data_IF_077406572597
#
_entry.id   IF_077406572597
#
_cell.length_a   1.000
_cell.length_b   1.000
_cell.length_c   1.000
_cell.angle_alpha   90.00
_cell.angle_beta   90.00
_cell.angle_gamma   90.00
#
_symmetry.space_group_name_H-M   'P 1'
#
loop_
_entity.id
_entity.type
_entity.pdbx_description
1 polymer ?
#
# COMPACT_ATOMS: atom_id res chain seq x y z
N UNK A 1 -15.89 -6.63 -8.26
CA UNK A 1 -15.73 -5.98 -7.14
C UNK A 1 -15.03 -6.98 -6.28
N UNK A 2 -13.98 -6.42 -6.14
CA UNK A 2 -12.28 -7.51 -5.15
C UNK A 2 -12.46 -6.26 -3.80
N UNK A 3 -12.66 -6.77 -2.71
CA UNK A 3 -12.82 -6.37 -1.50
C UNK A 3 -11.16 -5.72 -1.28
N UNK A 4 -10.92 -4.58 -0.46
CA UNK A 4 -9.95 -3.99 -0.33
C UNK A 4 -9.63 -4.66 1.23
N UNK A 5 -10.26 -5.09 2.01
CA UNK A 5 -10.13 -5.17 3.56
C UNK A 5 -9.69 -3.79 4.11
N UNK A 6 -9.95 -3.11 4.11
CA UNK A 6 -10.10 -1.83 4.72
C UNK A 6 -11.44 -1.43 4.89
N UNK A 7 -11.40 -1.99 6.72
CA UNK A 7 -13.31 -1.51 6.87
C UNK A 7 -13.81 -0.25 7.93
N UNK A 8 -12.33 0.65 8.04
CA UNK A 8 -12.41 1.76 8.76
C UNK A 8 -11.80 2.60 8.00
N UNK A 9 -12.52 4.12 7.90
CA UNK A 9 -11.90 5.46 8.00
C UNK A 9 -11.30 6.14 8.59
N UNK A 10 -10.64 6.92 8.17
CA UNK A 10 -10.10 7.47 9.64
C UNK A 10 -10.59 8.08 10.72
N UNK A 11 -10.63 8.15 11.98
CA UNK A 11 -11.11 9.12 13.08
C UNK A 11 -10.62 10.06 13.72
N UNK A 12 -9.23 10.56 13.29
CA UNK A 12 -8.63 11.54 13.80
C UNK A 12 -7.73 10.91 15.32
N UNK A 13 -8.14 9.52 15.75
CA UNK A 13 -7.23 8.88 16.65
C UNK A 13 -5.96 8.40 15.87
N UNK A 14 -5.35 8.49 14.80
CA UNK A 14 -3.91 8.23 14.08
C UNK A 14 -2.84 8.93 14.51
N UNK A 15 -1.98 8.40 14.69
CA UNK A 15 -0.95 8.83 15.60
C UNK A 15 0.73 7.67 15.16
N UNK A 16 1.60 8.51 14.72
CA UNK A 16 2.76 7.66 14.55
C UNK A 16 2.76 8.19 13.12
N UNK A 17 4.74 7.42 12.44
CA UNK A 17 5.34 7.61 11.69
C UNK A 17 5.12 6.20 10.90
N UNK A 18 4.78 6.79 9.19
CA UNK A 18 4.55 5.54 8.59
C UNK A 18 5.44 5.58 7.25
N UNK A 19 5.46 4.78 6.45
CA UNK A 19 6.14 4.84 5.23
C UNK A 19 5.03 4.27 4.47
N UNK A 20 5.02 4.57 2.60
CA UNK A 20 4.61 4.27 1.75
C UNK A 20 5.49 3.96 0.60
N UNK A 21 4.71 2.58 -0.01
CA UNK A 21 5.15 2.94 -1.36
C UNK A 21 4.54 3.29 -2.47
N UNK A 22 4.23 4.17 -3.17
CA UNK A 22 2.91 4.13 -3.98
C UNK A 22 3.64 3.93 -5.56
N UNK A 23 3.25 2.65 -6.25
CA UNK A 23 3.82 2.30 -7.57
C UNK A 23 2.83 2.52 -8.45
N UNK A 24 3.56 3.88 -9.01
CA UNK A 24 2.74 4.60 -10.69
C UNK A 24 2.83 4.15 -11.75
N UNK A 25 2.66 4.55 -12.56
CA UNK A 25 3.06 3.94 -14.23
C UNK A 25 4.19 3.83 -14.64
N UNK A 26 4.93 5.10 -14.42
CA UNK A 26 6.04 5.33 -15.08
C UNK A 26 7.18 5.90 -13.79
N UNK A 27 6.87 6.36 -12.70
CA UNK A 27 7.47 6.34 -11.58
C UNK A 27 6.73 6.10 -10.25
N UNK A 28 7.41 5.78 -9.10
CA UNK A 28 6.69 5.36 -7.75
C UNK A 28 7.23 7.10 -6.75
N UNK A 29 6.59 6.52 -5.63
CA UNK A 29 6.82 7.58 -4.97
C UNK A 29 7.22 6.92 -3.11
N UNK A 30 8.12 7.32 -2.67
CA UNK A 30 8.31 6.50 -1.17
C UNK A 30 8.18 8.10 -0.21
N UNK A 31 6.95 8.29 0.30
CA UNK A 31 6.28 9.13 1.43
C UNK A 31 6.70 8.74 2.66
N UNK A 32 6.92 9.38 3.63
CA UNK A 32 7.36 9.34 4.92
C UNK A 32 6.06 10.13 5.34
N UNK A 33 5.46 9.64 6.25
CA UNK A 33 3.85 10.61 6.87
C UNK A 33 3.75 10.35 8.03
N UNK A 34 3.81 11.64 9.26
CA UNK A 34 3.73 11.56 10.09
C UNK A 34 2.64 11.80 10.55
N UNK A 35 1.79 11.45 11.31
CA UNK A 35 0.44 11.67 11.94
C UNK A 35 0.27 11.93 13.19
N UNK A 36 -0.37 13.04 13.30
CA UNK A 36 -0.84 13.97 14.93
C UNK A 36 -2.63 13.92 14.97
N UNK A 37 -3.37 12.60 14.51
CA UNK A 37 -4.28 12.99 14.87
C UNK A 37 -4.93 13.65 13.28
N UNK A 38 -5.84 14.61 13.27
CA UNK A 38 -6.14 15.51 11.46
C UNK A 38 -5.19 15.87 10.96
N UNK A 39 -3.43 16.05 11.80
CA UNK A 39 -2.40 16.51 11.50
C UNK A 39 -2.00 15.14 10.38
N UNK A 40 -1.30 15.83 9.68
CA UNK A 40 -0.31 15.20 8.62
C UNK A 40 1.13 15.71 8.36
N UNK A 41 2.04 15.50 8.51
CA UNK A 41 3.09 16.04 7.84
C UNK A 41 3.77 14.99 7.07
N UNK A 42 4.11 15.35 5.66
CA UNK A 42 4.54 14.12 4.62
C UNK A 42 5.81 14.97 4.24
N UNK A 43 6.71 14.00 3.86
CA UNK A 43 8.57 14.25 3.08
C UNK A 43 8.35 13.02 1.98
N UNK A 44 8.68 13.39 0.67
CA UNK A 44 8.60 12.50 -0.18
C UNK A 44 9.53 12.77 -1.50
N UNK A 45 9.98 11.03 -1.75
CA UNK A 45 10.49 11.10 -3.14
C UNK A 45 10.38 10.70 -3.95
N UNK A 46 10.28 11.01 -5.20
CA UNK A 46 9.74 10.03 -6.53
C UNK A 46 10.73 9.77 -7.11
N UNK A 47 10.74 8.33 -7.63
CA UNK A 47 11.84 7.75 -7.89
C UNK A 47 11.27 7.35 -9.65
N UNK A 48 12.14 7.14 -10.79
CA UNK A 48 11.28 6.50 -11.70
C UNK A 48 11.72 5.11 -12.18
N UNK A 49 10.77 4.64 -12.73
CA UNK A 49 11.11 3.06 -12.93
C UNK A 49 11.83 2.91 -14.62
N UNK A 50 13.08 2.51 -14.73
CA UNK A 50 13.24 2.54 -15.89
C UNK A 50 12.54 1.45 -16.65
N UNK A 51 12.06 1.61 -18.18
CA UNK A 51 11.30 0.75 -18.70
C UNK A 51 11.71 -0.60 -18.76
N UNK A 52 12.98 -0.88 -18.77
CA UNK A 52 13.54 -2.64 -18.57
C UNK A 52 13.30 -3.20 -17.49
N UNK A 53 13.07 -2.16 -16.46
CA UNK A 53 12.26 -3.07 -14.89
C UNK A 53 10.78 -2.91 -15.02
N UNK A 54 10.26 -2.28 -16.14
CA UNK A 54 8.39 -2.48 -15.91
C UNK A 54 8.53 -3.81 -17.07
N UNK A 55 9.27 -4.18 -17.44
CA UNK A 55 8.71 -5.27 -18.67
C UNK A 55 10.07 -6.61 -18.33
N UNK A 56 10.73 -6.28 -17.55
CA UNK A 56 11.82 -7.21 -16.53
C UNK A 56 11.62 -8.54 -15.99
N UNK A 57 12.20 -8.74 -14.66
CA UNK A 57 12.09 -10.23 -14.34
C UNK A 57 11.43 -9.87 -12.71
N UNK A 58 10.40 -10.50 -12.02
CA UNK A 58 10.16 -10.31 -10.63
C UNK A 58 11.30 -9.75 -9.89
N UNK A 59 12.44 -10.05 -9.61
CA UNK A 59 13.31 -9.39 -8.96
C UNK A 59 14.14 -8.32 -9.37
N UNK A 60 13.88 -8.04 -10.52
CA UNK A 60 14.24 -6.87 -10.89
C UNK A 60 13.68 -5.38 -10.47
N UNK A 61 11.96 -5.94 -10.75
CA UNK A 61 11.44 -4.49 -10.24
C UNK A 61 11.34 -4.49 -8.52
N UNK A 62 11.63 -5.75 -7.71
CA UNK A 62 10.74 -5.41 -6.38
C UNK A 62 12.50 -4.92 -6.01
N UNK A 63 13.71 -5.43 -6.09
CA UNK A 63 14.95 -5.25 -5.84
C UNK A 63 14.93 -3.56 -6.18
N UNK A 64 15.03 -3.39 -7.34
CA UNK A 64 14.83 -1.95 -7.40
C UNK A 64 13.40 -0.90 -6.47
N UNK A 65 12.47 -1.51 -6.63
CA UNK A 65 12.14 -0.61 -5.27
C UNK A 65 12.71 -1.15 -4.05
N UNK A 66 13.33 -1.90 -3.24
CA UNK A 66 13.94 -1.63 -1.96
C UNK A 66 14.94 -0.94 -2.36
N UNK A 67 15.43 -1.16 -3.36
CA UNK A 67 16.60 -0.01 -3.47
C UNK A 67 16.81 1.54 -3.37
N UNK A 68 15.66 1.98 -4.02
CA UNK A 68 15.18 3.05 -3.91
C UNK A 68 14.87 3.57 -2.15
N UNK A 69 13.93 2.82 -1.47
CA UNK A 69 13.89 2.48 -0.06
C UNK A 69 14.58 2.91 0.63
N UNK A 70 15.53 2.29 0.58
CA UNK A 70 17.41 2.49 1.15
C UNK A 70 17.70 3.80 1.30
N UNK A 71 17.56 4.18 -0.38
CA UNK A 71 18.10 5.74 -0.55
C UNK A 71 17.34 6.54 -0.15
N UNK A 72 16.23 6.52 0.00
CA UNK A 72 15.23 7.28 0.40
C UNK A 72 15.00 7.16 2.39
N UNK A 73 15.07 6.24 3.02
CA UNK A 73 15.20 5.72 4.53
C UNK A 73 16.89 6.48 4.90
N UNK A 74 17.90 6.57 3.83
CA UNK A 74 19.33 7.00 4.30
C UNK A 74 19.02 8.64 4.23
N UNK A 75 18.50 9.28 3.25
CA UNK A 75 18.12 10.34 3.20
C UNK A 75 17.88 11.40 4.18
N UNK A 76 16.71 10.82 4.41
CA UNK A 76 15.57 11.45 5.51
C UNK A 76 15.79 10.67 6.71
N UNK A 77 16.62 10.50 7.15
CA UNK A 77 17.90 10.28 8.80
C UNK A 77 17.02 8.95 9.33
N UNK A 78 16.53 8.08 8.25
CA UNK A 78 15.49 6.89 8.72
C UNK A 78 16.05 5.56 9.17
N UNK A 79 17.68 5.28 8.44
CA UNK A 79 18.08 4.33 8.58
C UNK A 79 18.50 3.66 10.18
N UNK A 80 18.55 4.53 11.29
CA UNK A 80 18.73 4.07 12.47
C UNK A 80 16.82 4.03 13.11
N UNK A 81 16.06 4.12 12.57
CA UNK A 81 14.96 4.35 13.30
C UNK A 81 14.36 2.65 13.62
N UNK A 82 13.09 2.52 14.51
CA UNK A 82 12.91 1.60 14.82
C UNK A 82 11.28 1.33 13.70
N UNK A 83 11.87 -0.33 13.98
CA UNK A 83 11.10 -0.97 12.09
C UNK A 83 9.73 -0.08 11.97
N UNK A 84 9.51 0.92 11.13
CA UNK A 84 8.31 1.22 10.16
C UNK A 84 7.44 0.89 10.01
N UNK A 85 6.34 0.66 10.22
CA UNK A 85 4.83 0.54 8.88
C UNK A 85 5.01 0.88 7.89
N UNK A 86 4.49 0.19 6.74
CA UNK A 86 4.83 0.46 5.32
C UNK A 86 3.62 0.22 4.96
N UNK A 87 2.71 0.95 4.09
CA UNK A 87 1.70 0.97 3.33
C UNK A 87 2.35 1.18 1.79
N UNK A 88 1.88 -0.27 0.85
CA UNK A 88 2.52 -0.62 -0.48
C UNK A 88 0.98 -0.40 -0.74
N UNK A 89 1.08 0.81 -1.84
CA UNK A 89 -0.15 1.15 -2.81
C UNK A 89 0.40 0.27 -4.45
N UNK A 90 -0.11 -0.86 -4.36
CA UNK A 90 0.53 -1.66 -5.26
C UNK A 90 -1.33 -1.37 -6.31
N UNK A 91 -1.12 -0.49 -7.46
CA UNK A 91 -2.16 0.12 -8.01
C UNK A 91 -2.72 -0.46 -9.19
N UNK A 92 -2.37 -1.76 -9.46
CA UNK A 92 -2.76 -3.20 -10.29
C UNK A 92 -3.90 -3.93 -9.80
N UNK A 93 -4.89 -4.81 -10.53
CA UNK A 93 -5.57 -5.57 -10.22
C UNK A 93 -5.22 -6.54 -9.23
N UNK A 94 -5.49 -6.73 -8.11
CA UNK A 94 -5.33 -7.95 -7.05
C UNK A 94 -6.19 -8.90 -6.67
N UNK A 95 -6.20 -10.29 -5.98
CA UNK A 95 -6.98 -10.49 -5.09
C UNK A 95 -6.42 -10.29 -3.80
N UNK A 96 -6.92 -10.04 -3.18
CA UNK A 96 -6.86 -9.61 -1.67
C UNK A 96 -7.27 -10.62 -0.91
N UNK A 97 -6.31 -11.29 0.10
CA UNK A 97 -7.02 -12.55 0.93
C UNK A 97 -7.03 -12.09 2.96
N UNK A 98 -6.12 -10.64 2.95
CA UNK A 98 -5.95 -9.86 3.76
C UNK A 98 -5.47 -8.64 3.54
N UNK A 99 -5.46 -7.83 4.51
CA UNK A 99 -4.71 -6.72 4.42
C UNK A 99 -3.50 -6.28 3.88
N UNK A 100 -2.52 -7.37 4.36
CA UNK A 100 -1.37 -7.29 4.04
C UNK A 100 -0.58 -8.67 2.96
N UNK A 101 -1.86 -9.07 2.02
CA UNK A 101 -1.69 -10.31 1.20
C UNK A 101 -2.29 -9.95 0.16
N UNK A 102 -1.84 -9.61 -1.39
CA UNK A 102 -2.20 -9.64 -2.33
C UNK A 102 -1.81 -10.02 -3.21
N UNK A 103 -2.53 -10.99 -3.47
CA UNK A 103 -1.96 -11.75 -5.36
C UNK A 103 -2.60 -10.65 -6.55
N UNK A 104 -1.30 -10.88 -7.42
CA UNK A 104 -1.42 -10.08 -8.61
C UNK A 104 -2.55 -10.75 -9.57
N UNK A 105 -3.65 -10.45 -10.11
CA UNK A 105 -4.33 -10.86 -11.15
C UNK A 105 -3.91 -10.75 -12.24
N UNK A 106 -3.28 -9.36 -12.83
CA UNK A 106 -2.71 -8.90 -14.38
C UNK A 106 -2.14 -8.02 -14.39
N UNK A 107 -0.91 -7.08 -15.28
CA UNK A 107 -0.35 -6.52 -15.10
C UNK A 107 -1.60 -5.24 -16.05
N UNK A 108 -1.01 -4.25 -16.22
CA UNK A 108 -1.71 -2.65 -16.35
C UNK A 108 -0.58 -1.63 -16.60
N UNK A 109 -1.31 -0.56 -17.34
CA UNK A 109 0.06 0.78 -17.45
C UNK A 109 1.08 0.46 -17.53
N UNK A 110 1.12 -0.35 -18.94
CA UNK A 110 2.43 -0.70 -19.22
C UNK A 110 3.37 -1.77 -19.30
N UNK A 111 3.10 -2.27 -17.88
CA UNK A 111 3.81 -3.09 -16.70
C UNK A 111 3.73 -4.65 -17.70
N UNK A 112 4.72 -5.54 -17.45
CA UNK A 112 4.77 -6.71 -17.78
C UNK A 112 5.94 -7.45 -17.57
N UNK A 113 5.92 -7.67 -16.25
CA UNK A 113 6.95 -8.33 -15.18
C UNK A 113 6.95 -9.33 -15.33
N UNK A 114 7.80 -10.57 -15.60
CA UNK A 114 7.66 -11.83 -15.43
C UNK A 114 7.88 -12.28 -14.32
N UNK A 115 6.81 -13.58 -13.67
CA UNK A 115 6.99 -14.12 -12.93
C UNK A 115 6.13 -13.77 -11.28
N UNK A 116 5.39 -12.51 -11.83
CA UNK A 116 4.45 -11.93 -10.85
C UNK A 116 3.28 -11.92 -10.47
N UNK A 117 3.18 -12.28 -11.77
CA UNK A 117 1.15 -12.89 -11.98
C UNK A 117 0.81 -13.96 -10.59
N UNK A 118 -0.53 -13.93 -10.05
CA UNK A 118 -0.26 -15.11 -9.19
C UNK A 118 -0.01 -15.09 -7.96
N UNK A 119 1.56 -14.02 -7.67
CA UNK A 119 1.94 -13.95 -6.31
C UNK A 119 1.90 -13.23 -5.68
N UNK A 120 1.91 -13.56 -4.02
CA UNK A 120 1.58 -11.90 -3.43
C UNK A 120 2.93 -10.89 -3.20
N UNK A 121 2.37 -9.92 -3.81
CA UNK A 121 3.41 -8.42 -4.22
C UNK A 121 3.82 -7.87 -2.83
N UNK A 122 3.37 -8.51 -1.42
CA UNK A 122 3.42 -8.24 -0.18
C UNK A 122 4.54 -8.83 0.02
N UNK A 123 4.88 -10.38 -0.36
CA UNK A 123 6.01 -11.29 0.27
C UNK A 123 7.10 -10.98 -0.75
N UNK A 124 6.34 -10.47 -1.95
CA UNK A 124 7.62 -10.29 -3.07
C UNK A 124 8.57 -9.19 -2.45
N UNK A 125 7.84 -8.20 -1.87
CA UNK A 125 8.62 -6.45 -1.59
C UNK A 125 9.49 -7.03 -0.38
N UNK A 126 8.85 -7.94 1.09
CA UNK A 126 9.31 -8.45 1.96
C UNK A 126 11.02 -9.64 1.49
N UNK A 127 10.68 -9.88 1.02
CA UNK A 127 11.50 -11.26 -0.29
C UNK A 127 13.23 -10.02 -0.37
N UNK A 128 12.14 -8.70 -1.86
CA UNK A 128 13.44 -8.09 -1.86
C UNK A 128 14.27 -7.10 -1.15
N UNK A 129 13.20 -6.90 0.37
CA UNK A 129 14.24 -5.97 1.12
C UNK A 129 14.80 -7.09 2.13
N UNK A 130 14.55 -8.15 2.23
CA UNK A 130 15.41 -9.27 2.91
C UNK A 130 16.46 -9.50 2.43
N UNK A 131 16.51 -9.66 0.81
CA UNK A 131 17.65 -9.85 -0.21
C UNK A 131 18.24 -9.03 0.21
N UNK A 132 18.41 -7.61 -0.09
CA UNK A 132 19.07 -6.44 0.34
C UNK A 132 19.95 -6.24 1.47
N UNK A 133 19.22 -6.82 2.67
CA UNK A 133 19.39 -6.72 3.43
C UNK A 133 20.69 -7.91 4.09
N UNK A 134 20.11 -8.85 3.67
CA UNK A 134 21.59 -10.04 3.29
C UNK A 134 22.45 -9.62 2.84
N UNK A 135 22.94 -8.80 1.47
CA UNK A 135 23.80 -8.45 1.02
C UNK A 135 24.59 -7.43 1.75
N UNK A 136 24.32 -7.16 2.83
CA UNK A 136 25.23 -5.49 2.96
C UNK A 136 25.55 -6.29 4.63
N UNK A 137 26.47 -5.56 5.67
CA UNK A 137 26.99 -5.76 6.40
C UNK A 137 25.87 -5.44 7.76
N UNK A 138 24.54 -4.36 7.44
CA UNK A 138 24.49 -3.89 8.47
C UNK A 138 22.69 -4.01 7.64
N UNK A 139 21.80 -3.79 8.43
CA UNK A 139 20.49 -3.97 7.51
C UNK A 139 19.89 -2.17 7.86
N UNK A 140 19.97 -1.23 6.18
CA UNK A 140 19.52 -0.21 6.04
C UNK A 140 18.56 0.09 5.58
N UNK A 141 16.97 -0.91 5.31
CA UNK A 141 15.95 -1.09 5.26
C UNK A 141 14.96 -1.56 6.64
N UNK A 142 14.62 -1.27 7.43
CA UNK A 142 13.97 -1.67 8.92
C UNK A 142 12.64 -0.85 8.46
N UNK A 143 11.75 -1.90 8.11
CA UNK A 143 10.17 -1.42 7.38
C UNK A 143 9.56 -2.62 7.66
N UNK A 144 8.17 -2.52 8.46
CA UNK A 144 6.81 -3.98 7.50
C UNK A 144 5.81 -3.42 7.01
N UNK A 145 5.82 -4.27 6.12
CA UNK A 145 4.59 -4.19 5.40
C UNK A 145 3.48 -4.53 5.54
N UNK A 146 2.78 -3.67 6.06
CA UNK A 146 1.61 -3.75 6.98
C UNK A 146 0.37 -3.93 6.74
N UNK A 147 0.27 -2.88 5.04
CA UNK A 147 -0.88 -3.34 4.12
C UNK A 147 -0.81 -3.14 3.08
N UNK A 148 -1.40 -3.82 1.89
CA UNK A 148 -1.42 -3.39 0.14
C UNK A 148 -2.81 -3.17 -0.44
N UNK A 149 -2.84 -1.30 -0.93
CA UNK A 149 -4.14 -0.92 -1.38
C UNK A 149 -3.92 -0.68 -3.06
N UNK A 150 -4.97 -0.70 -3.26
CA UNK A 150 -5.23 0.39 -4.58
C UNK A 150 -5.40 1.59 -4.50
N UNK A 151 -4.75 2.36 -5.61
CA UNK A 151 -4.93 3.89 -5.69
C UNK A 151 -6.30 4.71 -5.69
N UNK A 152 -7.27 3.87 -5.74
CA UNK A 152 -8.59 4.53 -5.54
C UNK A 152 -9.14 4.56 -4.04
N UNK A 153 -8.91 3.23 -3.38
CA UNK A 153 -8.61 3.50 -1.97
C UNK A 153 -8.12 3.82 -1.06
N UNK A 154 -7.11 4.27 -1.43
CA UNK A 154 -6.10 5.42 -0.84
C UNK A 154 -6.22 6.95 -1.36
N UNK A 155 -6.62 6.96 -2.33
CA UNK A 155 -7.41 8.53 -2.70
C UNK A 155 -8.53 9.12 -2.02
N UNK A 156 -9.69 7.17 -1.39
CA UNK A 156 -10.72 7.78 -0.50
C UNK A 156 -10.48 8.21 0.84
N UNK A 157 -9.72 6.98 1.28
CA UNK A 157 -9.10 7.14 2.46
C UNK A 157 -8.27 8.76 2.63
N UNK A 158 -7.51 8.92 2.14
CA UNK A 158 -7.09 10.66 2.01
C UNK A 158 -7.86 11.77 2.36
N UNK A 159 -9.12 11.49 1.65
CA UNK A 159 -10.20 12.56 1.12
C UNK A 159 -10.91 11.95 3.26
N UNK A 160 -11.06 10.83 3.41
CA UNK A 160 -11.82 10.66 4.37
C UNK A 160 -11.19 11.18 5.59
N UNK A 161 -9.46 11.25 5.58
CA UNK A 161 -9.02 11.87 6.75
C UNK A 161 -8.85 12.99 6.99
N UNK A 162 -9.68 13.91 5.82
CA UNK A 162 -9.84 15.36 5.58
C UNK A 162 -11.39 15.66 6.20
N UNK A 163 -12.12 14.32 5.51
CA UNK A 163 -13.80 15.03 5.24
C UNK A 163 -14.35 13.60 5.36
N UNK A 164 -14.47 13.23 6.74
CA UNK A 164 -15.07 12.11 7.35
C UNK A 164 -16.36 11.41 7.59
N UNK A 165 -17.20 12.16 5.40
CA UNK A 165 -18.33 11.93 4.75
C UNK A 165 -17.87 11.14 3.78
N UNK A 166 -16.71 10.83 3.19
CA UNK A 166 -15.68 10.88 2.18
C UNK A 166 -15.98 9.11 2.19
N UNK A 167 -17.05 8.69 1.26
CA UNK A 167 -17.34 7.00 1.16
C UNK A 167 -16.98 6.43 -0.18
N UNK A 168 -16.86 7.36 -0.99
CA UNK A 168 -16.38 6.94 -2.54
C UNK A 168 -15.15 7.67 -3.02
N UNK A 169 -14.19 7.15 -3.70
CA UNK A 169 -12.95 7.53 -4.19
C UNK A 169 -12.91 6.76 -5.79
N UNK A 170 -12.49 8.46 -6.74
CA UNK A 170 -12.23 7.91 -8.44
C UNK A 170 -11.37 8.27 -8.71
N UNK A 171 -10.69 7.57 -9.69
CA UNK A 171 -9.60 8.36 -10.40
C UNK A 171 -9.99 7.87 -11.62
N UNK A 172 -9.36 9.21 -12.37
CA UNK A 172 -10.39 9.60 -13.64
C UNK A 172 -8.64 9.70 -14.80
N UNK A 173 -7.89 9.01 -14.85
CA UNK A 173 -6.51 9.45 -15.16
C UNK A 173 -6.05 8.47 -16.79
N UNK A 174 -4.56 7.94 -16.99
CA UNK A 174 -4.84 7.01 -17.55
C UNK A 174 -4.92 5.91 -17.66
N UNK A 175 -6.13 5.64 -16.20
CA UNK A 175 -7.07 4.64 -16.60
C UNK A 175 -8.05 5.06 -15.82
N UNK A 176 -9.48 4.29 -15.81
CA UNK A 176 -10.58 4.68 -15.00
C UNK A 176 -10.68 3.65 -13.93
N UNK A 177 -10.82 4.03 -12.54
CA UNK A 177 -10.95 3.10 -11.42
C UNK A 177 -11.82 3.86 -10.40
N UNK A 178 -12.67 2.45 -9.82
CA UNK A 178 -13.38 3.53 -8.76
C UNK A 178 -13.49 2.19 -7.53
N UNK A 179 -13.72 3.03 -5.85
CA UNK A 179 -14.08 2.46 -4.70
C UNK A 179 -14.90 3.40 -3.90
N UNK A 180 -15.61 2.23 -3.13
CA UNK A 180 -16.79 2.63 -2.16
C UNK A 180 -16.44 2.02 -0.76
N UNK A 181 -17.21 2.70 0.32
CA UNK A 181 -17.44 2.06 1.42
C UNK A 181 -18.78 0.90 1.27
N UNK A 182 -18.76 -0.38 1.66
CA UNK A 182 -19.82 -1.07 1.61
C UNK A 182 -20.28 -2.20 2.58
N UNK A 183 -21.31 -1.66 2.97
CA UNK A 183 -21.68 -2.28 4.26
C UNK A 183 -21.54 -4.26 4.23
N UNK A 184 -20.63 -4.77 5.12
CA UNK A 184 -20.60 -6.30 5.08
C UNK A 184 -21.47 -7.06 5.01
N UNK A 185 -22.67 -6.43 5.51
CA UNK A 185 -23.65 -7.14 5.67
C UNK A 185 -24.45 -7.38 4.38
N UNK A 186 -24.26 -6.36 3.41
CA UNK A 186 -24.40 -7.01 2.03
C UNK A 186 -23.69 -7.39 0.78
N UNK A 187 -22.27 -8.04 1.85
CA UNK A 187 -21.37 -8.75 1.05
C UNK A 187 -21.21 -10.02 1.25
N UNK A 188 -22.06 -11.03 1.14
CA UNK A 188 -22.23 -12.17 1.32
C UNK A 188 -21.36 -13.34 0.92
N UNK A 189 -20.71 -13.29 0.26
CA UNK A 189 -18.87 -13.71 -0.28
C UNK A 189 -18.07 -12.87 0.82
N UNK A 190 -17.82 -12.23 1.79
CA UNK A 190 -16.91 -11.93 2.37
C UNK A 190 -16.57 -12.57 3.94
N UNK A 191 -18.42 -13.40 4.33
CA UNK A 191 -18.32 -13.86 5.70
C UNK A 191 -17.87 -15.13 5.62
N UNK A 192 -17.52 -15.92 4.86
CA UNK A 192 -16.28 -16.38 5.36
C UNK A 192 -14.98 -16.07 5.94
N UNK A 193 -14.65 -14.60 6.43
CA UNK A 193 -13.07 -14.39 6.50
C UNK A 193 -13.77 -13.56 8.31
N UNK A 194 -15.06 -14.10 8.72
CA UNK A 194 -15.58 -13.62 10.07
C UNK A 194 -14.36 -12.78 10.51
N UNK A 195 -14.80 -11.45 9.74
CA UNK A 195 -14.37 -10.45 10.50
C UNK A 195 -14.54 -9.57 11.95
N UNK A 196 -15.86 -10.34 12.82
CA UNK A 196 -16.02 -9.72 13.96
C UNK A 196 -15.72 -10.50 14.55
N UNK A 197 -14.34 -11.53 14.60
CA UNK A 197 -13.55 -11.99 15.03
C UNK A 197 -12.43 -11.62 15.07
N UNK A 198 -11.45 -10.42 14.24
CA UNK A 198 -10.60 -10.32 14.08
C UNK A 198 -10.14 -9.15 15.19
N UNK A 199 -9.06 -8.77 14.98
CA UNK A 199 -8.49 -7.55 16.24
C UNK A 199 -8.32 -6.29 15.41
N UNK A 200 -8.67 -6.24 13.84
CA UNK A 200 -9.25 -4.89 13.45
C UNK A 200 -9.79 -4.16 13.74
N UNK A 201 -9.81 -2.91 13.07
CA UNK A 201 -11.34 -2.12 13.39
C UNK A 201 -12.52 -2.57 12.78
N UNK A 202 -13.91 -2.56 13.47
CA UNK A 202 -14.99 -3.18 12.80
C UNK A 202 -15.31 -1.85 12.27
N UNK A 203 -16.19 -2.36 11.28
CA UNK A 203 -17.04 -1.15 10.15
C UNK A 203 -17.23 0.12 10.76
N UNK A 204 -17.10 0.91 10.20
CA UNK A 204 -17.81 2.10 10.73
C UNK A 204 -19.18 2.29 10.09
N UNK A 205 -20.10 2.07 10.84
CA UNK A 205 -21.72 2.45 10.61
C UNK A 205 -21.95 3.38 10.24
N UNK A 206 -23.14 3.91 9.40
CA UNK A 206 -23.51 4.73 8.87
C UNK A 206 -24.25 5.13 10.09
N UNK A 207 -24.38 4.71 11.26
CA UNK A 207 -25.27 5.37 12.53
C UNK A 207 -24.24 6.08 13.74
N UNK A 208 -23.07 6.95 13.30
CA UNK A 208 -22.12 7.31 13.82
C UNK A 208 -21.67 8.64 13.16
N UNK A 209 -22.41 9.09 11.84
CA UNK A 209 -22.32 10.29 10.96
C UNK A 209 -23.58 11.16 11.27
#
# INVERSE_FOLDING_TARGET
MLPSFVRAIPNGQERGDFLAVDLGGTNFRVPHIRLQGMDAEMDGKIYAIPHAVMTGECDQLFDHIAACLADFMQRSGLSNTKKLPLGFTFSFPCSQDSLSEARLIRWTKGFNVSGVVGKDVAQLLREAINRRNASQWYKDVEVDVTAVLNDTVGTMLSCAFKESSCTVGAILGTGSNTCYLEDLEKCPKLKKYNFDKDAYPKQVSESFI
#
